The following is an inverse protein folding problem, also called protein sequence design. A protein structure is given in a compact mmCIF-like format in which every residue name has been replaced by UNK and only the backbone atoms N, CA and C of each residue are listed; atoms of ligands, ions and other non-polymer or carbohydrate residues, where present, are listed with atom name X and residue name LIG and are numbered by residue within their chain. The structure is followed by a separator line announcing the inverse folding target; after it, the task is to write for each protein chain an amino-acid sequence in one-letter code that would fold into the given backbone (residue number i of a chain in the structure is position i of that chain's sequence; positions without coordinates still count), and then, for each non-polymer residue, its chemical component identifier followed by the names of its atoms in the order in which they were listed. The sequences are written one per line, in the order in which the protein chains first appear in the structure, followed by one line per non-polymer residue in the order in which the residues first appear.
data_IF_548585658413
#
_entry.id   IF_548585658413
#
_cell.length_a   1.000
_cell.length_b   1.000
_cell.length_c   1.000
_cell.angle_alpha   90.00
_cell.angle_beta   90.00
_cell.angle_gamma   90.00
#
_symmetry.space_group_name_H-M   'P 1'
#
loop_
_entity.id
_entity.type
_entity.pdbx_description
1 polymer ?
#
# COMPACT_ATOMS: atom_id res chain seq x y z
N UNK A 1 8.50 17.82 34.28
CA UNK A 1 8.02 16.85 33.26
C UNK A 1 7.84 16.84 32.15
N UNK A 2 8.51 16.27 31.58
CA UNK A 2 8.90 15.75 30.25
C UNK A 2 7.69 14.99 29.51
N UNK A 3 7.09 15.60 28.53
CA UNK A 3 6.02 14.57 28.40
C UNK A 3 6.34 13.40 27.41
N UNK A 4 6.43 12.17 27.49
CA UNK A 4 6.84 11.03 26.57
C UNK A 4 6.14 12.11 25.13
N UNK A 5 7.19 11.56 23.83
CA UNK A 5 7.09 11.95 22.60
C UNK A 5 6.04 11.08 22.47
N UNK A 6 4.69 11.90 21.78
CA UNK A 6 2.94 11.39 21.18
C UNK A 6 3.44 9.69 20.84
N UNK A 7 3.14 8.99 21.17
CA UNK A 7 2.54 7.86 20.52
C UNK A 7 2.13 7.74 19.23
N UNK A 8 2.79 7.12 17.94
CA UNK A 8 2.00 7.26 16.80
C UNK A 8 0.67 6.19 17.26
N UNK A 9 -0.52 7.23 16.72
CA UNK A 9 -1.38 6.36 16.72
C UNK A 9 -1.71 5.37 15.89
N UNK A 10 -1.43 3.82 16.60
CA UNK A 10 -1.35 3.08 15.87
C UNK A 10 -3.02 2.73 14.61
N UNK A 11 -4.06 3.10 15.46
CA UNK A 11 -5.07 3.04 14.87
C UNK A 11 -5.39 3.80 13.44
N UNK A 12 -4.89 4.82 13.38
CA UNK A 12 -4.57 6.01 12.69
C UNK A 12 -3.58 5.51 11.27
N UNK A 13 -2.73 4.56 11.77
CA UNK A 13 -1.77 4.12 10.83
C UNK A 13 -2.57 2.75 10.01
N UNK A 14 -3.34 1.85 10.62
CA UNK A 14 -4.35 0.87 10.52
C UNK A 14 -5.58 1.43 9.53
N UNK A 15 -5.81 2.14 9.62
CA UNK A 15 -6.79 3.12 8.99
C UNK A 15 -6.49 3.48 7.47
N UNK A 16 -5.15 4.06 7.58
CA UNK A 16 -4.57 4.57 5.78
C UNK A 16 -4.01 3.76 5.61
N UNK A 17 -3.48 2.61 5.98
CA UNK A 17 -3.42 1.17 5.51
C UNK A 17 -4.62 0.31 4.88
N UNK A 18 -5.59 0.44 5.57
CA UNK A 18 -6.85 -0.11 5.38
C UNK A 18 -7.65 0.38 4.02
N UNK A 19 -7.07 2.03 4.00
CA UNK A 19 -7.79 2.58 2.89
C UNK A 19 -7.09 2.14 1.31
N UNK A 20 -5.71 2.47 1.61
CA UNK A 20 -4.32 1.75 0.43
C UNK A 20 -4.96 0.53 -0.42
N UNK A 21 -5.03 -0.71 0.38
CA UNK A 21 -5.40 -1.99 0.47
C UNK A 21 -7.09 -1.95 -0.19
N UNK A 22 -8.00 -1.71 0.51
CA UNK A 22 -8.92 -2.04 -0.29
C UNK A 22 -9.04 -0.61 -1.34
N UNK A 23 -8.65 0.12 -1.88
CA UNK A 23 -8.42 0.32 -3.56
C UNK A 23 -7.47 -0.14 -4.52
N UNK A 24 -6.43 -0.67 -3.76
CA UNK A 24 -5.67 -2.15 -4.80
C UNK A 24 -6.80 -3.03 -5.05
N UNK A 25 -7.15 -3.71 -3.68
CA UNK A 25 -8.62 -4.75 -4.33
C UNK A 25 -9.48 -4.38 -5.52
N UNK A 26 -10.43 -3.12 -5.36
CA UNK A 26 -10.93 -2.54 -6.08
C UNK A 26 -10.09 -2.73 -7.48
N UNK A 27 -8.69 -2.60 -8.14
CA UNK A 27 -8.09 -2.34 -8.94
C UNK A 27 -7.96 -3.65 -9.38
N UNK A 28 -7.86 -4.99 -8.38
CA UNK A 28 -7.07 -6.27 -8.68
C UNK A 28 -8.47 -7.22 -9.19
N UNK A 29 -9.66 -6.73 -8.20
CA UNK A 29 -10.97 -7.24 -9.19
C UNK A 29 -11.17 -6.80 -10.66
N UNK A 30 -10.96 -5.76 -11.18
CA UNK A 30 -11.10 -5.47 -12.07
C UNK A 30 -10.49 -6.20 -13.38
N UNK A 31 -9.34 -6.07 -12.93
CA UNK A 31 -8.26 -6.25 -13.68
C UNK A 31 -8.42 -8.48 -13.76
N UNK A 32 -8.90 -8.91 -13.07
CA UNK A 32 -9.05 -10.53 -12.97
C UNK A 32 -7.09 -10.66 -12.85
N UNK A 33 -6.24 -10.75 -12.63
CA UNK A 33 -4.89 -11.66 -12.66
C UNK A 33 -5.52 -12.94 -12.17
N UNK A 34 -4.43 -13.75 -12.04
CA UNK A 34 -4.60 -14.83 -11.97
C UNK A 34 -3.83 -15.00 -10.57
N UNK A 35 -2.65 -14.27 -10.31
CA UNK A 35 -2.16 -13.94 -8.91
C UNK A 35 -1.60 -12.75 -9.00
N UNK A 36 -1.68 -11.99 -8.01
CA UNK A 36 -1.10 -10.59 -7.35
C UNK A 36 -0.34 -10.92 -6.20
N UNK A 37 1.20 -9.99 -6.38
CA UNK A 37 1.38 -9.36 -5.22
C UNK A 37 2.01 -8.09 -5.09
N UNK A 38 1.84 -7.40 -3.84
CA UNK A 38 1.70 -5.95 -3.98
C UNK A 38 2.77 -6.02 -2.72
N UNK A 39 3.81 -5.11 -2.67
CA UNK A 39 4.76 -4.49 -1.52
C UNK A 39 4.57 -2.93 -1.66
N UNK A 40 4.04 -2.56 0.01
CA UNK A 40 3.65 -1.13 0.19
C UNK A 40 4.80 -0.49 0.97
N UNK A 41 5.62 0.48 0.69
CA UNK A 41 6.53 1.23 1.67
C UNK A 41 5.63 2.60 2.00
N UNK A 42 5.19 2.48 3.40
CA UNK A 42 4.88 3.63 3.67
C UNK A 42 5.71 4.29 4.95
N UNK A 43 6.56 5.73 4.76
CA UNK A 43 6.33 6.33 5.71
C UNK A 43 5.50 7.37 6.23
N UNK A 44 5.68 7.32 7.82
CA UNK A 44 4.60 8.09 8.61
C UNK A 44 5.72 9.14 9.13
N UNK A 45 5.20 10.46 9.12
CA UNK A 45 5.94 11.36 9.70
C UNK A 45 4.17 11.96 11.18
N UNK A 46 4.78 12.76 12.13
CA UNK A 46 3.78 13.57 12.67
C UNK A 46 4.12 14.71 12.32
N UNK A 47 2.86 15.78 12.32
CA UNK A 47 3.12 17.31 12.07
C UNK A 47 1.53 17.89 13.17
N UNK A 48 2.07 18.32 13.69
CA UNK A 48 1.02 19.07 14.76
C UNK A 48 0.29 18.10 15.39
N UNK A 49 1.22 17.18 16.02
CA UNK A 49 0.40 16.35 16.87
C UNK A 49 -0.48 15.13 16.22
N UNK A 50 -0.77 15.53 15.00
CA UNK A 50 -1.47 14.54 13.58
C UNK A 50 -0.41 13.71 12.82
N UNK A 51 -0.86 12.48 12.65
CA UNK A 51 -0.42 11.19 12.13
C UNK A 51 -0.59 12.07 10.35
N UNK A 52 0.76 11.96 9.36
CA UNK A 52 0.86 11.98 7.89
C UNK A 52 1.33 11.37 7.62
N UNK A 53 1.01 10.62 5.96
CA UNK A 53 1.51 9.58 5.36
C UNK A 53 2.37 10.51 4.34
N UNK A 54 4.19 10.18 4.55
CA UNK A 54 5.05 11.16 3.84
C UNK A 54 4.86 10.06 3.06
N UNK A 55 4.44 10.15 1.87
CA UNK A 55 4.28 10.03 0.26
C UNK A 55 5.44 10.28 0.07
N UNK A 56 6.80 10.01 0.01
CA UNK A 56 7.91 10.98 0.00
C UNK A 56 7.67 11.08 -1.59
N UNK A 57 7.96 12.07 -2.09
CA UNK A 57 7.72 13.09 -3.34
C UNK A 57 8.93 13.56 -3.48
N UNK A 58 9.92 11.94 -4.48
CA UNK A 58 10.81 12.10 -4.99
C UNK A 58 12.44 11.24 -4.97
N UNK A 59 12.74 9.75 -4.24
CA UNK A 59 14.10 10.07 -4.77
C UNK A 59 14.28 8.75 -5.40
N UNK A 60 13.50 7.97 -6.45
CA UNK A 60 13.63 7.42 -7.58
C UNK A 60 13.42 6.17 -7.25
N UNK A 61 13.03 6.00 -5.60
CA UNK A 61 12.73 4.35 -5.54
C UNK A 61 11.13 4.08 -5.42
N UNK A 62 10.71 3.25 -5.81
CA UNK A 62 9.20 2.65 -6.19
C UNK A 62 8.86 2.32 -4.47
N UNK A 63 7.88 3.11 -3.43
CA UNK A 63 7.62 2.68 -2.54
C UNK A 63 6.14 1.85 -2.56
N UNK A 64 5.85 1.71 -4.03
CA UNK A 64 4.66 0.83 -4.20
C UNK A 64 5.14 -0.27 -5.51
N UNK A 65 5.14 -1.09 -5.46
CA UNK A 65 5.86 -2.39 -5.73
C UNK A 65 4.23 -3.64 -6.07
N UNK A 66 3.93 -3.57 -7.26
CA UNK A 66 2.53 -4.42 -8.19
C UNK A 66 3.17 -5.04 -8.98
N UNK A 67 3.88 -6.67 -8.58
CA UNK A 67 3.43 -7.78 -9.65
C UNK A 67 2.23 -8.32 -9.94
N UNK A 68 1.87 -8.93 -11.42
CA UNK A 68 0.31 -9.19 -11.65
C UNK A 68 0.77 -10.33 -12.53
N UNK A 69 0.20 -11.64 -12.74
CA UNK A 69 0.71 -13.10 -13.10
C UNK A 69 -1.03 -13.17 -13.84
N UNK A 70 -1.35 -13.71 -15.21
CA UNK A 70 -2.01 -14.25 -15.64
C UNK A 70 -2.23 -15.36 -16.41
N UNK A 71 -2.47 -16.23 -16.29
CA UNK A 71 -2.80 -17.69 -16.85
C UNK A 71 -2.97 -17.12 -18.32
N UNK A 72 -2.59 -18.08 -19.60
CA UNK A 72 -3.16 -18.19 -20.70
C UNK A 72 -3.73 -19.49 -20.84
N UNK A 73 -4.58 -19.46 -20.68
CA UNK A 73 -5.17 -20.84 -21.27
C UNK A 73 -5.23 -20.87 -23.05
N UNK A 74 -3.86 -21.46 -23.23
CA UNK A 74 -3.70 -21.35 -25.05
C UNK A 74 -4.13 -23.07 -25.08
N UNK A 75 -5.37 -23.07 -26.10
CA UNK A 75 -5.46 -24.52 -26.41
C UNK A 75 -4.77 -25.08 -26.86
N UNK A 76 -4.96 -26.39 -26.45
CA UNK A 76 -3.40 -27.15 -27.22
C UNK A 76 -3.91 -27.67 -28.64
N UNK A 77 -3.20 -26.89 -29.82
CA UNK A 77 -3.40 -27.66 -31.35
C UNK A 77 -3.01 -29.00 -30.97
N UNK A 78 -4.17 -29.86 -31.46
CA UNK A 78 -4.38 -31.20 -31.69
C UNK A 78 -3.71 -31.82 -32.89
#
# INVERSE_FOLDING_TARGET
MQKAPDSIPFEQVTEVLGAIAQGIEKTLNKAKPSKASVELGVEFGLKNGKLVALIARGSGKANLKIALEWERNIPKAE
#
